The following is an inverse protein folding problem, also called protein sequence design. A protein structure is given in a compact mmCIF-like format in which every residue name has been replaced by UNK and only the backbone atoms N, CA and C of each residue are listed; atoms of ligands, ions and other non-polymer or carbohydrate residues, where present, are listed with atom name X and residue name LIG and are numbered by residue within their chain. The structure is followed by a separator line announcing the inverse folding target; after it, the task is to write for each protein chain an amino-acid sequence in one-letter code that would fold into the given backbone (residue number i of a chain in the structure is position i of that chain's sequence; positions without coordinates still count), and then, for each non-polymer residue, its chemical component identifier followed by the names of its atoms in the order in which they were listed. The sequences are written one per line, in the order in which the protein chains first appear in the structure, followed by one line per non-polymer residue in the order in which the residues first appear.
data_IF_968240480294
#
_entry.id   IF_968240480294
#
_cell.length_a   1.000
_cell.length_b   1.000
_cell.length_c   1.000
_cell.angle_alpha   90.00
_cell.angle_beta   90.00
_cell.angle_gamma   90.00
#
_symmetry.space_group_name_H-M   'P 1'
#
loop_
_entity.id
_entity.type
_entity.pdbx_description
1 polymer ?
#
# COMPACT_ATOMS: atom_id res chain seq x y z
N UNK A 1 -23.70 5.05 30.18
CA UNK A 1 -22.88 6.18 31.12
C UNK A 1 -21.51 6.09 31.25
N UNK A 2 -20.65 5.28 31.56
CA UNK A 2 -19.33 4.92 31.53
C UNK A 2 -18.91 5.18 30.03
N UNK A 3 -19.21 4.86 28.72
CA UNK A 3 -19.05 4.77 27.27
C UNK A 3 -18.66 6.20 26.77
N UNK A 4 -19.63 7.04 27.03
CA UNK A 4 -20.10 8.09 26.61
C UNK A 4 -18.49 8.84 27.46
N UNK A 5 -18.55 8.83 29.03
CA UNK A 5 -17.99 9.54 29.53
C UNK A 5 -16.46 9.02 29.17
N UNK A 6 -15.74 7.55 28.85
CA UNK A 6 -14.67 7.34 27.97
C UNK A 6 -14.56 8.18 26.65
N UNK A 7 -15.32 8.10 25.55
CA UNK A 7 -15.21 8.92 24.67
C UNK A 7 -15.51 10.65 24.61
N UNK A 8 -15.85 11.22 25.28
CA UNK A 8 -15.92 12.57 25.46
C UNK A 8 -14.27 12.72 26.38
N UNK A 9 -13.78 11.57 26.83
CA UNK A 9 -12.41 11.93 27.63
C UNK A 9 -11.33 11.63 26.54
N UNK A 10 -11.77 11.02 25.49
CA UNK A 10 -10.68 10.65 24.59
C UNK A 10 -11.06 11.78 23.35
N UNK A 11 -12.05 12.34 23.05
CA UNK A 11 -12.09 13.52 22.27
C UNK A 11 -11.48 14.69 22.79
N UNK A 12 -11.60 14.75 24.16
CA UNK A 12 -10.90 15.82 24.81
C UNK A 12 -9.40 15.98 24.65
N UNK A 13 -8.60 14.74 24.98
CA UNK A 13 -7.16 14.31 24.47
C UNK A 13 -6.66 14.56 23.19
N UNK A 14 -7.90 13.65 22.25
CA UNK A 14 -7.25 14.32 20.89
C UNK A 14 -7.30 15.35 20.31
N UNK A 15 -8.05 16.58 21.13
CA UNK A 15 -8.33 18.02 20.77
C UNK A 15 -6.81 18.72 21.18
N UNK A 16 -6.30 18.54 22.33
CA UNK A 16 -4.93 18.56 23.26
C UNK A 16 -4.10 18.68 22.12
N UNK A 17 -4.00 17.55 22.01
CA UNK A 17 -3.09 17.14 20.89
C UNK A 17 -2.87 17.58 19.91
N UNK A 18 -3.86 17.78 19.00
CA UNK A 18 -4.04 18.56 18.08
C UNK A 18 -4.11 19.87 18.07
N UNK A 19 -3.67 20.55 19.24
CA UNK A 19 -3.77 22.14 19.12
C UNK A 19 -2.53 22.79 18.88
N UNK A 20 -1.63 22.03 18.36
CA UNK A 20 -0.42 23.01 17.95
C UNK A 20 0.17 22.17 17.04
N UNK A 21 0.20 23.03 15.03
CA UNK A 21 0.56 22.48 14.12
C UNK A 21 1.49 21.72 13.93
N UNK A 22 2.93 22.52 14.68
CA UNK A 22 4.41 21.82 14.18
C UNK A 22 4.27 20.16 14.97
N UNK A 23 3.94 20.44 16.57
CA UNK A 23 3.70 18.87 17.08
C UNK A 23 2.96 18.15 16.48
N UNK A 24 1.79 18.73 15.68
CA UNK A 24 0.86 17.91 14.65
C UNK A 24 1.80 16.76 13.83
N UNK A 25 2.62 18.00 12.92
CA UNK A 25 3.02 17.28 11.33
C UNK A 25 4.29 16.41 12.00
N UNK A 26 4.75 16.74 13.63
CA UNK A 26 5.61 15.53 13.72
C UNK A 26 5.36 14.53 14.40
N UNK A 27 4.20 13.81 14.52
CA UNK A 27 3.78 13.02 15.42
C UNK A 27 3.01 11.93 13.89
N UNK A 28 2.51 12.87 12.91
CA UNK A 28 1.70 12.60 11.80
C UNK A 28 2.81 11.97 10.89
N UNK A 29 4.56 12.39 10.72
CA UNK A 29 5.55 12.02 9.99
C UNK A 29 6.14 10.58 11.25
N UNK A 30 6.11 10.82 12.29
CA UNK A 30 6.28 9.69 12.80
C UNK A 30 5.52 8.16 13.19
N UNK A 31 4.09 8.76 12.81
CA UNK A 31 3.05 7.60 12.85
C UNK A 31 3.51 6.89 11.08
N UNK A 32 3.40 7.84 10.56
CA UNK A 32 3.59 6.99 9.14
C UNK A 32 4.74 6.24 8.83
N UNK A 33 5.94 6.81 9.39
CA UNK A 33 7.04 6.25 9.39
C UNK A 33 6.83 4.78 10.46
N UNK A 34 6.50 5.01 11.46
CA UNK A 34 6.08 3.86 12.32
C UNK A 34 5.31 2.55 11.36
N UNK A 35 4.64 2.97 10.63
CA UNK A 35 3.49 2.24 10.29
C UNK A 35 4.36 1.81 8.70
N UNK A 36 4.99 2.32 8.08
CA UNK A 36 6.06 2.04 6.78
C UNK A 36 6.72 1.06 7.15
N UNK A 37 7.90 1.09 8.52
CA UNK A 37 8.21 -0.05 9.20
C UNK A 37 7.43 -1.12 9.20
N UNK A 38 6.27 -0.99 9.91
CA UNK A 38 5.71 -2.40 10.01
C UNK A 38 5.27 -2.66 8.68
N UNK A 39 4.75 -2.44 7.72
CA UNK A 39 4.36 -2.71 6.68
C UNK A 39 5.55 -3.16 5.61
N UNK A 40 6.55 -2.80 5.68
CA UNK A 40 7.79 -3.39 4.81
C UNK A 40 8.42 -4.56 5.71
N UNK A 41 8.72 -4.54 7.18
CA UNK A 41 8.93 -5.81 7.41
C UNK A 41 8.70 -6.16 9.39
N UNK A 42 6.99 -5.71 9.27
CA UNK A 42 6.48 -6.54 10.65
C UNK A 42 7.38 -5.86 11.63
N UNK A 43 8.26 -4.77 11.65
CA UNK A 43 8.90 -5.05 12.83
C UNK A 43 8.01 -4.50 14.07
N UNK A 44 7.13 -3.80 13.93
CA UNK A 44 6.30 -3.74 15.31
C UNK A 44 5.56 -5.08 16.15
N UNK A 45 5.18 -6.20 15.08
CA UNK A 45 5.54 -7.48 15.52
C UNK A 45 3.53 -7.37 15.30
N UNK A 46 2.95 -6.41 14.37
CA UNK A 46 1.18 -6.43 13.96
C UNK A 46 0.84 -7.99 13.98
N UNK A 47 1.41 -8.47 12.81
CA UNK A 47 1.30 -10.27 12.14
C UNK A 47 2.09 -10.86 13.03
N UNK A 48 1.14 -11.81 13.85
CA UNK A 48 1.95 -12.61 14.49
C UNK A 48 2.62 -13.74 13.90
N UNK A 49 2.37 -14.58 12.71
CA UNK A 49 2.03 -15.12 11.83
C UNK A 49 3.31 -14.87 10.70
N UNK A 50 4.68 -15.05 10.76
CA UNK A 50 5.88 -14.45 10.11
C UNK A 50 5.84 -15.29 9.25
N UNK A 51 6.04 -16.05 8.55
CA UNK A 51 5.81 -16.86 7.48
C UNK A 51 4.72 -16.95 6.53
N UNK A 52 3.17 -16.51 6.89
CA UNK A 52 2.41 -16.17 6.43
C UNK A 52 2.61 -14.39 6.33
N UNK A 53 3.22 -13.74 6.98
CA UNK A 53 3.89 -11.92 6.48
C UNK A 53 4.68 -12.14 5.20
N UNK A 54 5.73 -13.54 4.79
CA UNK A 54 6.60 -13.23 4.26
C UNK A 54 6.15 -14.11 3.09
N UNK A 55 5.13 -14.73 3.11
CA UNK A 55 4.65 -15.20 1.79
C UNK A 55 3.20 -15.01 1.29
N UNK A 56 2.54 -13.85 1.52
CA UNK A 56 1.56 -13.79 1.27
C UNK A 56 1.42 -12.73 0.13
N UNK A 57 0.10 -13.40 -0.91
CA UNK A 57 0.16 -12.30 -1.91
C UNK A 57 1.40 -12.35 -3.05
N UNK A 58 2.87 -13.91 -2.73
CA UNK A 58 3.35 -13.95 -3.66
C UNK A 58 2.86 -14.63 -5.16
N UNK A 59 1.85 -14.88 -4.94
CA UNK A 59 0.98 -16.15 -6.07
C UNK A 59 0.69 -14.62 -6.85
N UNK A 60 -0.06 -13.78 -6.53
CA UNK A 60 -0.56 -12.37 -7.35
C UNK A 60 0.42 -11.63 -7.46
N UNK A 61 1.65 -11.24 -6.69
CA UNK A 61 2.81 -10.36 -6.64
C UNK A 61 4.04 -10.65 -7.84
N UNK A 62 3.67 -11.92 -8.12
CA UNK A 62 4.63 -12.55 -9.45
C UNK A 62 4.32 -12.02 -10.52
N UNK A 63 3.34 -11.39 -10.95
CA UNK A 63 2.91 -10.47 -12.24
C UNK A 63 3.51 -9.34 -11.98
N UNK A 64 4.01 -8.41 -11.31
CA UNK A 64 5.28 -7.32 -11.32
C UNK A 64 6.67 -7.69 -11.70
N UNK A 65 7.24 -8.54 -11.37
CA UNK A 65 8.68 -9.54 -11.83
C UNK A 65 8.28 -9.90 -13.40
N UNK A 66 7.34 -10.46 -13.69
CA UNK A 66 6.42 -11.07 -14.96
C UNK A 66 6.62 -9.87 -15.57
N UNK A 67 6.14 -8.82 -15.84
CA UNK A 67 5.92 -7.27 -16.34
C UNK A 67 7.35 -6.80 -16.37
N UNK A 68 8.42 -6.53 -15.28
CA UNK A 68 9.21 -6.32 -15.65
C UNK A 68 10.36 -6.77 -16.64
N UNK A 69 10.68 -8.37 -16.75
CA UNK A 69 10.70 -9.36 -17.81
C UNK A 69 10.58 -9.14 -19.26
N UNK A 70 8.82 -9.07 -18.85
CA UNK A 70 8.66 -8.65 -20.30
C UNK A 70 9.15 -7.53 -21.12
N UNK A 71 8.85 -6.17 -20.43
CA UNK A 71 9.62 -5.45 -20.61
C UNK A 71 11.08 -5.33 -21.57
N UNK A 72 12.03 -6.01 -20.20
CA UNK A 72 13.60 -5.90 -20.38
C UNK A 72 13.27 -6.83 -21.87
N UNK A 73 12.85 -7.91 -21.96
CA UNK A 73 12.91 -8.37 -23.36
C UNK A 73 11.75 -7.97 -24.69
N UNK A 74 11.50 -6.84 -24.46
CA UNK A 74 10.74 -6.11 -25.35
C UNK A 74 9.37 -6.88 -26.27
N UNK A 75 8.70 -7.73 -24.57
CA UNK A 75 7.56 -8.42 -24.99
C UNK A 75 6.71 -7.49 -25.06
N UNK A 76 5.72 -7.66 -26.50
CA UNK A 76 4.38 -6.90 -26.44
C UNK A 76 3.15 -7.65 -25.30
N UNK A 77 2.99 -6.35 -24.57
CA UNK A 77 2.39 -7.05 -23.39
C UNK A 77 0.84 -6.86 -24.07
N UNK A 78 0.36 -6.15 -24.82
CA UNK A 78 -0.73 -6.30 -25.51
C UNK A 78 -1.51 -5.15 -24.63
N UNK A 79 -1.15 -4.11 -24.25
CA UNK A 79 -2.14 -3.31 -23.84
C UNK A 79 -2.16 -3.54 -21.88
N UNK A 80 -1.69 -4.39 -21.16
CA UNK A 80 -2.06 -4.61 -19.69
C UNK A 80 -0.31 -4.91 -19.20
N UNK A 81 -0.81 -4.45 -18.20
CA UNK A 81 0.43 -3.68 -17.01
C UNK A 81 0.86 -5.27 -16.25
N UNK A 82 -0.16 -6.14 -16.27
CA UNK A 82 0.35 -7.36 -15.50
C UNK A 82 0.35 -8.43 -16.44
N UNK A 83 1.81 -9.45 -16.55
CA UNK A 83 1.82 -10.30 -17.12
C UNK A 83 2.21 -11.53 -15.84
N UNK A 84 1.85 -12.90 -16.58
CA UNK A 84 2.16 -14.00 -16.30
C UNK A 84 3.35 -14.68 -17.25
N UNK A 85 4.42 -15.19 -16.53
CA UNK A 85 5.15 -15.84 -17.47
C UNK A 85 5.49 -17.57 -16.86
N UNK A 86 5.88 -18.47 -17.90
CA UNK A 86 5.71 -20.13 -17.92
C UNK A 86 7.27 -19.83 -18.16
N UNK A 87 7.63 -21.18 -17.54
CA UNK A 87 8.87 -21.89 -18.10
C UNK A 87 9.30 -23.00 -17.16
N UNK A 88 9.57 -24.07 -17.83
CA UNK A 88 9.60 -25.26 -17.19
C UNK A 88 10.48 -25.70 -16.14
N UNK A 89 12.12 -24.83 -16.13
CA UNK A 89 13.09 -24.75 -15.39
C UNK A 89 13.26 -24.45 -14.05
N UNK A 90 11.88 -23.75 -13.71
CA UNK A 90 11.26 -22.86 -12.41
C UNK A 90 10.10 -22.95 -11.97
N UNK A 91 9.95 -24.35 -11.16
CA UNK A 91 8.29 -24.96 -10.75
C UNK A 91 7.33 -23.34 -9.96
N UNK A 92 7.91 -22.65 -9.71
CA UNK A 92 6.79 -22.05 -9.20
C UNK A 92 6.76 -20.24 -9.61
N UNK A 93 6.79 -20.43 -10.70
CA UNK A 93 6.52 -19.08 -11.90
C UNK A 93 5.59 -18.06 -11.04
N UNK A 94 4.65 -18.58 -10.44
CA UNK A 94 3.12 -17.76 -10.34
C UNK A 94 3.41 -17.61 -8.81
N UNK A 95 4.84 -17.92 -8.02
CA UNK A 95 5.39 -17.70 -6.85
C UNK A 95 6.59 -16.79 -6.97
N UNK A 96 7.67 -17.16 -5.96
CA UNK A 96 8.81 -16.32 -6.04
C UNK A 96 9.96 -16.52 -7.27
N UNK A 97 9.44 -17.37 -8.16
CA UNK A 97 10.02 -18.17 -9.12
C UNK A 97 10.26 -16.89 -10.47
N UNK A 98 9.26 -15.62 -10.54
CA UNK A 98 9.71 -14.73 -11.28
C UNK A 98 10.51 -13.66 -11.08
N UNK A 99 10.67 -13.50 -9.88
CA UNK A 99 11.35 -12.88 -8.92
C UNK A 99 12.72 -13.28 -8.90
N UNK A 100 13.21 -14.88 -8.73
CA UNK A 100 14.26 -15.16 -9.09
C UNK A 100 14.78 -14.85 -10.58
N UNK A 101 14.01 -15.47 -11.46
CA UNK A 101 14.70 -14.85 -12.83
C UNK A 101 14.81 -13.52 -13.34
N UNK A 102 13.72 -12.66 -12.63
CA UNK A 102 14.59 -11.03 -12.76
C UNK A 102 16.12 -10.83 -12.05
N UNK A 103 15.94 -11.86 -10.97
CA UNK A 103 17.06 -11.77 -10.36
C UNK A 103 18.55 -12.08 -11.06
N UNK A 104 17.91 -13.01 -11.49
CA UNK A 104 19.24 -14.00 -12.22
C UNK A 104 19.24 -13.69 -13.59
N UNK A 105 18.78 -12.65 -14.18
CA UNK A 105 18.75 -12.32 -15.34
C UNK A 105 18.17 -13.26 -16.52
N UNK A 106 16.92 -14.29 -16.11
CA UNK A 106 16.77 -15.57 -17.02
C UNK A 106 15.58 -14.74 -17.86
N UNK A 107 15.71 -15.07 -19.09
CA UNK A 107 14.87 -15.04 -20.05
C UNK A 107 13.31 -16.22 -19.76
N UNK A 108 12.17 -15.77 -19.25
CA UNK A 108 11.37 -16.67 -19.25
C UNK A 108 11.14 -17.71 -21.32
N UNK A 109 10.28 -19.20 -21.05
CA UNK A 109 10.11 -19.52 -22.32
C UNK A 109 8.98 -18.91 -22.92
N UNK A 110 8.13 -18.66 -21.84
CA UNK A 110 6.58 -17.59 -22.66
C UNK A 110 6.16 -16.89 -21.47
N UNK A 111 5.24 -15.84 -21.99
CA UNK A 111 4.36 -14.99 -21.53
C UNK A 111 3.17 -15.01 -21.63
N UNK A 112 2.47 -14.26 -21.40
CA UNK A 112 1.21 -14.33 -21.24
C UNK A 112 0.59 -12.79 -20.70
N UNK A 113 -0.09 -12.20 -20.92
CA UNK A 113 -1.07 -10.78 -20.34
C UNK A 113 -1.92 -11.83 -19.28
N UNK A 114 -1.88 -11.04 -18.42
CA UNK A 114 -3.00 -11.00 -17.22
C UNK A 114 -3.88 -10.57 -17.19
N UNK A 115 -5.47 -10.93 -17.53
CA UNK A 115 -6.66 -10.41 -17.99
C UNK A 115 -7.52 -9.80 -17.71
N UNK A 116 -7.23 -10.28 -16.25
CA UNK A 116 -8.69 -9.62 -15.47
C UNK A 116 -8.46 -8.51 -14.75
N UNK A 117 -7.44 -7.57 -15.08
CA UNK A 117 -7.11 -6.34 -15.19
C UNK A 117 -6.76 -5.37 -15.74
N UNK A 118 -6.60 -3.72 -16.04
CA UNK A 118 -5.62 -3.65 -16.81
C UNK A 118 -4.21 -3.53 -16.10
N UNK A 119 -4.33 -3.50 -15.15
CA UNK A 119 -3.11 -3.79 -14.23
C UNK A 119 -1.73 -2.39 -13.83
N UNK A 120 -2.38 -1.60 -13.81
CA UNK A 120 -1.84 0.19 -13.61
C UNK A 120 -0.67 -0.10 -12.61
N UNK A 121 -1.17 -0.60 -11.38
CA UNK A 121 0.06 -0.70 -10.70
C UNK A 121 1.58 -1.25 -11.38
N UNK A 122 1.32 -2.50 -12.47
CA UNK A 122 2.47 -3.04 -13.17
C UNK A 122 3.08 -2.41 -14.19
N UNK A 123 2.66 -1.54 -14.67
CA UNK A 123 3.10 -0.04 -15.56
C UNK A 123 3.96 0.59 -14.66
N UNK A 124 3.48 1.11 -13.27
CA UNK A 124 4.10 2.48 -12.38
C UNK A 124 5.33 1.65 -12.06
N UNK A 125 5.29 0.20 -11.25
CA UNK A 125 6.61 -0.19 -10.88
C UNK A 125 7.49 -0.70 -11.52
N UNK A 126 7.03 -1.30 -12.82
CA UNK A 126 8.06 -1.71 -13.84
C UNK A 126 8.82 -0.63 -14.65
N UNK A 127 7.75 0.98 -14.48
CA UNK A 127 8.81 2.01 -14.86
C UNK A 127 9.68 2.33 -13.82
N UNK A 128 9.30 2.65 -11.98
CA UNK A 128 10.05 2.62 -11.25
C UNK A 128 11.24 1.96 -10.86
N UNK A 129 11.22 0.56 -10.94
CA UNK A 129 12.09 -0.17 -11.48
C UNK A 129 13.31 -0.04 -12.37
N UNK A 130 12.79 0.33 -13.69
CA UNK A 130 13.90 1.15 -14.62
C UNK A 130 14.62 1.71 -14.31
N UNK A 131 14.44 2.49 -13.03
CA UNK A 131 14.97 4.03 -12.75
C UNK A 131 15.54 3.86 -11.27
N UNK A 132 15.51 3.14 -10.34
CA UNK A 132 15.43 2.42 -9.05
C UNK A 132 16.35 1.14 -9.28
N UNK A 133 16.36 0.08 -9.82
CA UNK A 133 16.86 -0.80 -9.97
C UNK A 133 17.09 -1.79 -9.17
N UNK A 134 16.06 -1.91 -8.15
CA UNK A 134 15.52 -2.80 -7.00
C UNK A 134 14.50 -2.70 -6.47
N UNK A 135 13.85 -4.24 -6.57
CA UNK A 135 12.73 -4.42 -5.92
C UNK A 135 12.42 -4.43 -4.61
N UNK A 136 13.83 -4.43 -3.94
CA UNK A 136 13.26 -3.93 -2.53
C UNK A 136 12.94 -2.70 -2.25
N UNK A 137 13.97 -1.84 -3.18
CA UNK A 137 13.32 -0.03 -3.03
C UNK A 137 11.56 0.05 -3.20
N UNK A 138 11.15 -0.83 -4.54
CA UNK A 138 9.30 -0.84 -4.56
C UNK A 138 8.77 -1.13 -3.30
N UNK A 139 9.47 -2.19 -2.43
CA UNK A 139 8.73 -2.83 -1.48
C UNK A 139 8.35 -1.52 -0.53
N UNK A 140 9.59 -0.56 -0.09
CA UNK A 140 9.58 0.49 0.95
C UNK A 140 8.75 1.56 -0.13
N UNK A 141 9.38 1.82 -1.16
CA UNK A 141 8.19 3.30 -1.65
C UNK A 141 6.74 2.71 -1.66
N UNK A 142 5.89 1.51 -2.16
CA UNK A 142 4.71 1.02 -1.58
C UNK A 142 4.47 0.96 -0.37
N UNK A 143 5.02 0.85 0.63
CA UNK A 143 4.98 0.66 2.37
C UNK A 143 4.52 2.38 2.86
N UNK A 144 5.81 3.22 2.01
CA UNK A 144 5.67 4.33 2.87
C UNK A 144 4.23 5.44 1.75
N UNK A 145 4.10 4.78 0.81
CA UNK A 145 2.93 5.30 -0.43
C UNK A 145 1.52 5.07 0.66
N UNK A 146 1.28 3.72 0.83
CA UNK A 146 0.24 3.11 2.06
C UNK A 146 0.10 3.51 2.54
N UNK A 147 1.09 3.73 3.62
CA UNK A 147 0.79 4.34 4.89
C UNK A 147 0.98 5.84 5.30
N UNK A 148 1.20 7.22 4.13
CA UNK A 148 0.85 7.74 3.71
C UNK A 148 -0.92 8.30 2.97
N UNK A 149 -1.26 7.08 2.11
CA UNK A 149 -2.90 7.18 2.14
C UNK A 149 -4.24 6.92 3.21
N UNK A 150 -2.80 5.81 3.95
CA UNK A 150 -3.93 5.74 5.28
C UNK A 150 -4.18 6.86 6.13
N UNK A 151 -3.26 7.27 5.89
CA UNK A 151 -3.21 8.77 7.33
C UNK A 151 -3.76 9.60 6.72
N UNK A 152 -4.26 10.11 5.45
CA UNK A 152 -4.70 11.03 4.64
C UNK A 152 -6.02 10.79 4.77
N UNK A 153 -6.62 9.57 4.28
CA UNK A 153 -7.63 9.00 4.62
C UNK A 153 -8.28 9.45 5.63
N UNK A 154 -7.55 8.97 6.93
CA UNK A 154 -7.90 8.72 8.34
C UNK A 154 -7.85 10.54 8.82
N UNK A 155 -7.36 11.52 7.99
CA UNK A 155 -7.29 13.36 8.11
C UNK A 155 -8.59 13.68 7.89
N UNK A 156 -8.87 13.34 6.41
CA UNK A 156 -10.02 13.36 5.65
C UNK A 156 -11.04 12.74 6.24
N UNK A 157 -11.54 11.96 7.06
CA UNK A 157 -12.52 11.24 7.66
C UNK A 157 -12.81 12.55 9.11
N UNK A 158 -11.90 12.39 9.64
CA UNK A 158 -11.42 13.26 10.73
C UNK A 158 -12.35 14.40 10.43
N UNK A 159 -12.28 15.29 9.55
CA UNK A 159 -12.90 16.99 9.05
C UNK A 159 -14.23 16.34 8.56
N UNK A 160 -14.82 14.98 8.20
CA UNK A 160 -15.83 14.60 7.45
C UNK A 160 -16.99 14.24 8.93
N UNK A 161 -16.19 13.76 9.58
CA UNK A 161 -17.17 12.66 10.73
C UNK A 161 -16.89 13.30 12.17
N UNK A 162 -15.45 14.18 12.09
CA UNK A 162 -14.86 14.37 13.60
C UNK A 162 -13.69 13.83 13.71
N UNK A 163 -13.09 14.18 14.70
CA UNK A 163 -11.97 14.30 14.61
C UNK A 163 -12.10 12.31 15.39
N UNK A 164 -12.12 12.61 16.48
CA UNK A 164 -12.47 11.08 16.97
C UNK A 164 -12.42 9.39 15.69
N UNK A 165 -13.71 9.78 15.18
CA UNK A 165 -13.94 9.15 13.77
C UNK A 165 -12.55 8.91 12.75
N UNK A 166 -11.66 9.78 12.84
CA UNK A 166 -10.44 9.44 11.91
C UNK A 166 -9.37 9.15 13.01
N UNK A 167 -9.63 8.92 14.03
CA UNK A 167 -8.73 8.50 15.25
C UNK A 167 -8.98 6.95 15.38
N UNK A 168 -10.08 6.21 15.61
CA UNK A 168 -10.64 5.12 15.39
C UNK A 168 -10.39 4.32 14.13
N UNK A 169 -10.59 5.00 13.33
CA UNK A 169 -10.46 4.72 11.62
C UNK A 169 -8.77 4.42 11.63
N UNK A 170 -7.97 5.15 12.15
CA UNK A 170 -6.50 5.24 11.96
C UNK A 170 -6.11 4.19 12.86
N UNK A 171 -6.07 4.07 14.23
CA UNK A 171 -6.33 3.00 14.93
C UNK A 171 -6.37 1.46 14.64
N UNK A 172 -7.22 1.81 13.92
CA UNK A 172 -8.10 0.11 13.63
C UNK A 172 -7.27 -0.60 12.35
N UNK A 173 -6.52 0.68 11.60
CA UNK A 173 -5.65 0.56 10.37
C UNK A 173 -4.39 0.10 10.46
N UNK A 174 -3.85 0.64 11.68
CA UNK A 174 -2.17 0.69 12.25
C UNK A 174 -2.29 -0.37 12.76
N UNK A 175 -3.40 -1.19 13.39
CA UNK A 175 -2.96 -2.04 13.89
C UNK A 175 -3.83 -3.96 13.49
N UNK A 176 -4.13 -3.44 12.12
CA UNK A 176 -4.89 -4.83 11.64
C UNK A 176 -3.86 -5.27 10.47
N UNK A 177 -3.49 -6.89 10.73
CA UNK A 177 -2.43 -7.81 10.47
C UNK A 177 -2.44 -7.85 8.35
N UNK A 178 -4.09 -7.50 8.25
CA UNK A 178 -4.39 -7.78 6.45
C UNK A 178 -3.80 -6.81 6.22
N UNK A 179 -4.04 -5.22 6.92
CA UNK A 179 -3.36 -4.23 6.32
C UNK A 179 -1.75 -3.84 6.03
N UNK A 180 -1.25 -4.63 7.57
CA UNK A 180 0.25 -4.78 7.45
C UNK A 180 0.71 -5.68 6.15
N UNK A 181 -0.14 -7.11 5.66
CA UNK A 181 0.49 -8.11 4.75
C UNK A 181 0.06 -7.13 3.10
N UNK A 182 -1.04 -6.19 3.12
CA UNK A 182 -1.28 -5.01 2.12
C UNK A 182 -0.59 -4.55 1.82
N UNK A 183 0.07 -3.74 2.55
CA UNK A 183 0.77 -2.61 2.53
C UNK A 183 2.05 -2.69 2.12
N UNK A 184 2.70 -3.79 2.11
CA UNK A 184 4.20 -4.27 1.43
C UNK A 184 4.00 -4.47 0.29
N UNK A 185 2.61 -5.34 -0.31
CA UNK A 185 2.71 -6.15 -1.50
C UNK A 185 2.09 -5.44 -2.96
N UNK A 186 2.85 -5.41 -3.87
CA UNK A 186 3.48 -4.34 -4.49
C UNK A 186 2.04 -4.70 -5.43
N UNK A 187 1.48 -6.18 -5.75
CA UNK A 187 0.16 -6.03 -6.68
C UNK A 187 -0.84 -6.04 -6.21
N UNK A 188 -1.01 -5.67 -5.22
CA UNK A 188 -2.19 -4.92 -4.25
C UNK A 188 -1.83 -3.51 -4.29
N UNK A 189 -0.66 -2.66 -3.42
CA UNK A 189 -0.47 -1.49 -3.59
C UNK A 189 -1.62 -0.46 -3.13
N UNK A 190 -1.90 -0.79 -1.85
CA UNK A 190 -3.08 -0.14 -1.28
C UNK A 190 -3.18 0.89 -1.53
N UNK A 191 -2.36 2.29 -1.53
CA UNK A 191 -2.44 3.40 -1.51
C UNK A 191 -3.13 3.77 -3.02
N UNK A 192 -3.16 2.84 -4.08
CA UNK A 192 -3.79 2.95 -5.10
C UNK A 192 -5.84 2.57 -4.69
N UNK A 193 -5.80 1.70 -4.27
CA UNK A 193 -6.79 1.46 -3.49
C UNK A 193 -7.31 2.45 -2.95
N UNK A 194 -7.19 2.89 -1.87
CA UNK A 194 -7.40 4.26 -1.63
C UNK A 194 -7.26 5.62 -2.31
N UNK A 195 -7.05 6.29 -3.45
CA UNK A 195 -6.53 7.15 -3.96
C UNK A 195 -8.01 7.17 -4.35
N UNK A 196 -8.91 6.14 -5.08
CA UNK A 196 -10.11 7.09 -5.33
C UNK A 196 -11.15 7.43 -4.18
N UNK A 197 -10.97 6.77 -3.20
CA UNK A 197 -11.62 7.61 -2.01
C UNK A 197 -10.98 8.72 -1.30
N UNK A 198 -9.36 8.77 -1.03
CA UNK A 198 -8.87 9.93 -0.97
C UNK A 198 -9.73 10.93 -2.12
N UNK A 199 -9.78 10.82 -3.33
CA UNK A 199 -10.02 11.76 -4.24
C UNK A 199 -11.83 12.70 -3.82
N UNK A 200 -12.45 11.33 -3.63
CA UNK A 200 -13.87 11.52 -3.44
C UNK A 200 -14.26 12.26 -2.16
N UNK A 201 -13.09 12.27 -1.06
CA UNK A 201 -13.22 12.71 0.52
C UNK A 201 -12.38 14.44 0.31
N UNK A 202 -11.94 14.65 -0.36
CA UNK A 202 -11.18 16.11 -1.18
C UNK A 202 -11.79 16.62 -1.33
N UNK A 203 -12.83 16.24 -2.61
CA UNK A 203 -13.79 17.05 -3.45
C UNK A 203 -14.92 17.25 -2.31
N UNK A 204 -15.36 16.13 -1.62
CA UNK A 204 -16.41 16.36 -0.41
C UNK A 204 -15.91 17.66 0.53
N UNK A 205 -15.14 17.82 0.65
CA UNK A 205 -14.51 18.59 1.86
C UNK A 205 -14.35 19.86 1.34
N UNK A 206 -13.83 20.07 -0.03
CA UNK A 206 -13.70 21.35 -0.84
C UNK A 206 -14.92 21.92 -1.21
N UNK A 207 -16.13 21.09 -1.32
CA UNK A 207 -17.35 21.94 -1.86
C UNK A 207 -18.06 22.21 -1.00
N UNK A 208 -18.52 21.20 0.30
CA UNK A 208 -19.21 21.21 0.96
C UNK A 208 -18.74 21.73 2.16
N UNK A 209 -17.93 21.58 2.82
CA UNK A 209 -17.23 22.02 4.21
C UNK A 209 -16.43 23.48 3.80
N UNK A 210 -16.27 24.45 2.78
CA UNK A 210 -15.69 25.22 2.27
C UNK A 210 -16.29 26.30 1.64
N UNK A 211 -17.14 25.94 0.54
CA UNK A 211 -18.32 26.54 -0.07
C UNK A 211 -19.35 26.70 0.67
N UNK A 212 -19.70 26.13 1.52
CA UNK A 212 -21.62 26.31 1.72
C UNK A 212 -21.46 26.17 3.15
N UNK A 213 -20.57 26.08 3.72
CA UNK A 213 -20.77 26.45 5.39
C UNK A 213 -19.43 27.61 5.69
#
# INVERSE_FOLDING_TARGET
MQIIKFLKTLESFVVICISNRIYNLFIIIAFIIAMSISFYNNKLGIVTNKDWFKAFGNDVESHIPATILANKYDIDTQGYGLMILNDDRVNDTYGLGALRMLKNDMQPQAFYPYRSSIGIQGFLWTWLYGMLGSFEALHILNSILSSIAIMLTSIMLARIFGSLFGVVFFISMFFSPWITVFGNNLYWSLWIWFLPGICSYYIYIYIYIYIYI
#
